data_IF_670111431589
#
_entry.id   IF_670111431589
#
_cell.length_a   1.000
_cell.length_b   1.000
_cell.length_c   1.000
_cell.angle_alpha   90.00
_cell.angle_beta   90.00
_cell.angle_gamma   90.00
#
_symmetry.space_group_name_H-M   'P 1'
#
loop_
_entity.id
_entity.type
_entity.pdbx_description
1 polymer ?
#
# COMPACT_ATOMS: atom_id res chain seq x y z
N UNK A 1 16.58 0.25 9.83
CA UNK A 1 15.47 -0.30 9.16
C UNK A 1 14.38 0.64 9.37
N UNK A 2 14.30 1.45 8.25
CA UNK A 2 12.98 2.68 8.53
C UNK A 2 11.63 1.54 8.53
N UNK A 3 10.67 1.20 8.99
CA UNK A 3 10.02 0.46 9.18
C UNK A 3 8.49 1.58 8.21
N UNK A 4 8.08 0.67 7.10
CA UNK A 4 6.85 0.99 6.16
C UNK A 4 5.80 0.19 7.17
N UNK A 5 5.81 -0.51 7.86
CA UNK A 5 5.07 -1.31 8.70
C UNK A 5 4.35 -2.65 7.89
N UNK A 6 5.11 -2.89 7.00
CA UNK A 6 4.87 -4.32 6.28
C UNK A 6 6.04 -5.23 6.11
N UNK A 7 5.44 -6.00 7.22
CA UNK A 7 6.21 -7.61 7.94
C UNK A 7 6.33 -8.46 6.76
N UNK A 8 7.26 -8.94 6.27
CA UNK A 8 6.85 -10.06 4.99
C UNK A 8 6.00 -10.23 4.34
N UNK A 9 6.41 -9.24 3.04
CA UNK A 9 4.76 -9.26 1.81
C UNK A 9 4.51 -10.93 1.33
N UNK A 10 3.75 -11.32 1.58
CA UNK A 10 3.40 -12.78 0.94
C UNK A 10 3.15 -12.69 -0.16
N UNK A 11 4.03 -13.30 -0.85
CA UNK A 11 3.53 -13.94 -2.61
C UNK A 11 2.21 -14.91 -2.66
N UNK A 12 1.18 -14.15 -3.72
CA UNK A 12 -0.23 -14.72 -4.08
C UNK A 12 -0.11 -15.99 -4.27
N UNK A 13 0.55 -17.00 -4.61
CA UNK A 13 1.23 -18.40 -4.63
C UNK A 13 1.23 -18.67 -3.19
N UNK A 14 1.90 -18.38 -2.05
CA UNK A 14 2.22 -18.50 -0.34
C UNK A 14 0.57 -18.44 -0.06
N UNK A 15 -0.60 -17.35 0.32
CA UNK A 15 -1.77 -16.82 0.29
C UNK A 15 -2.83 -17.95 -0.39
N UNK A 16 -1.99 -18.82 -1.74
CA UNK A 16 -3.08 -19.81 -2.33
C UNK A 16 -2.95 -21.38 -1.41
N UNK A 17 -1.47 -21.79 -0.76
CA UNK A 17 -0.97 -22.70 -0.56
C UNK A 17 -1.47 -23.09 0.99
N UNK A 18 -1.66 -21.42 1.88
CA UNK A 18 -2.11 -21.00 3.26
C UNK A 18 -3.44 -21.50 2.96
N UNK A 19 -4.60 -21.12 2.22
CA UNK A 19 -6.09 -21.73 2.38
C UNK A 19 -5.82 -23.13 2.36
N UNK A 20 -5.29 -24.06 1.32
CA UNK A 20 -5.10 -25.40 1.01
C UNK A 20 -4.53 -25.86 2.25
N UNK A 21 -3.47 -25.66 2.94
CA UNK A 21 -2.96 -26.09 3.98
C UNK A 21 -4.04 -26.40 5.15
N UNK A 22 -4.86 -25.19 5.44
CA UNK A 22 -5.59 -24.61 6.54
C UNK A 22 -7.12 -25.23 6.34
N UNK A 23 -6.95 -26.39 4.71
CA UNK A 23 -8.12 -27.20 4.32
C UNK A 23 -9.19 -26.49 4.05
N UNK A 24 -8.81 -25.38 3.15
CA UNK A 24 -10.11 -24.65 2.81
C UNK A 24 -10.11 -25.23 1.04
N UNK A 25 -11.25 -25.22 -0.02
CA UNK A 25 -11.00 -25.30 -1.30
C UNK A 25 -11.04 -23.63 -1.46
N UNK A 26 -9.88 -23.10 -2.61
CA UNK A 26 -10.28 -22.03 -3.38
C UNK A 26 -10.67 -21.87 -4.61
N UNK A 27 -12.30 -21.87 -4.45
CA UNK A 27 -13.05 -21.87 -5.85
C UNK A 27 -12.39 -20.79 -6.46
N UNK A 28 -12.11 -19.41 -6.11
CA UNK A 28 -11.51 -18.05 -6.90
C UNK A 28 -9.98 -17.66 -6.24
N UNK A 29 -9.30 -17.43 -6.91
CA UNK A 29 -8.30 -16.22 -6.47
C UNK A 29 -7.32 -15.07 -7.93
N UNK A 30 -7.80 -14.30 -8.10
CA UNK A 30 -7.11 -13.30 -8.64
C UNK A 30 -6.82 -12.16 -8.18
N UNK A 31 -5.82 -11.58 -9.04
CA UNK A 31 -5.21 -9.95 -8.64
C UNK A 31 -6.03 -9.39 -9.17
N UNK A 32 -6.97 -8.47 -9.13
CA UNK A 32 -8.07 -7.94 -9.19
C UNK A 32 -7.53 -6.32 -9.70
N UNK A 33 -6.02 -5.99 -9.35
CA UNK A 33 -5.27 -4.66 -10.03
C UNK A 33 -5.58 -4.99 -11.72
N UNK A 34 -5.60 -5.87 -12.21
CA UNK A 34 -5.34 -6.23 -13.36
C UNK A 34 -6.74 -5.73 -14.52
N UNK A 35 -7.72 -6.13 -13.40
CA UNK A 35 -9.78 -6.05 -13.70
C UNK A 35 -10.27 -4.34 -13.73
N UNK A 36 -8.98 -4.05 -13.06
CA UNK A 36 -9.22 -2.73 -12.33
C UNK A 36 -9.12 -1.35 -13.46
N UNK A 37 -9.80 -0.12 -13.87
CA UNK A 37 -10.36 0.96 -14.74
C UNK A 37 -8.54 1.45 -14.94
N UNK A 38 -7.92 1.00 -16.14
CA UNK A 38 -6.78 1.69 -16.40
C UNK A 38 -6.61 3.27 -16.39
N UNK A 39 -7.95 3.78 -16.28
CA UNK A 39 -8.03 5.14 -16.02
C UNK A 39 -7.84 5.80 -14.61
N UNK A 40 -8.07 4.54 -13.71
CA UNK A 40 -8.19 5.15 -12.05
C UNK A 40 -7.55 4.38 -11.44
N UNK A 41 -6.34 3.73 -12.10
CA UNK A 41 -5.18 2.49 -10.88
C UNK A 41 -5.80 2.81 -9.69
N UNK A 42 -5.33 1.56 -8.57
CA UNK A 42 -5.21 1.99 -7.22
C UNK A 42 -4.04 2.99 -6.77
N UNK A 43 -2.93 2.94 -7.47
CA UNK A 43 -1.97 4.06 -7.32
C UNK A 43 -2.07 4.84 -7.47
N UNK A 44 -2.65 5.51 -8.15
CA UNK A 44 -3.37 7.13 -8.74
C UNK A 44 -3.44 7.99 -7.42
N UNK A 45 -4.01 7.69 -6.19
CA UNK A 45 -4.01 8.96 -4.92
C UNK A 45 -2.55 8.60 -4.68
N UNK A 46 -1.97 7.98 -4.41
CA UNK A 46 -0.28 8.02 -4.00
C UNK A 46 0.66 8.49 -5.27
N UNK A 47 0.13 8.50 -6.18
CA UNK A 47 1.34 9.09 -7.43
C UNK A 47 1.40 10.61 -7.01
N UNK A 48 0.23 11.74 -6.81
CA UNK A 48 0.09 13.01 -6.65
C UNK A 48 0.14 13.61 -7.48
N UNK A 49 -0.54 12.87 -8.78
CA UNK A 49 -0.62 13.90 -10.26
C UNK A 49 -2.17 14.62 -10.70
N UNK A 50 -3.04 14.63 -9.44
CA UNK A 50 -3.63 15.40 -9.37
C UNK A 50 -3.12 16.90 -8.49
N UNK A 51 -3.17 17.83 -9.67
CA UNK A 51 -3.12 19.36 -8.78
C UNK A 51 -4.19 19.85 -8.22
N UNK A 52 -4.98 19.26 -7.59
CA UNK A 52 -6.45 19.36 -6.67
C UNK A 52 -5.49 19.71 -5.25
N UNK A 53 -6.44 20.84 -4.54
CA UNK A 53 -5.56 21.09 -3.22
C UNK A 53 -4.97 19.99 -2.05
N UNK A 54 -6.56 18.66 -2.61
CA UNK A 54 -6.03 17.42 -1.82
C UNK A 54 -4.34 17.10 -2.13
N UNK A 55 -4.28 17.31 -3.76
CA UNK A 55 -3.19 16.72 -4.10
C UNK A 55 -1.77 17.29 -3.81
N UNK A 56 -1.96 18.21 -4.00
CA UNK A 56 -0.59 19.23 -3.49
C UNK A 56 0.33 18.83 -2.58
N UNK A 57 -0.19 18.39 -1.47
CA UNK A 57 0.84 17.96 -0.40
C UNK A 57 1.44 16.95 -0.39
N UNK A 58 1.19 16.15 -1.52
CA UNK A 58 1.53 14.90 -2.29
C UNK A 58 2.98 15.09 -3.51
N UNK A 59 2.84 15.87 -4.18
CA UNK A 59 3.66 16.59 -5.36
C UNK A 59 5.20 16.91 -4.27
N UNK A 60 6.09 16.87 -5.14
CA UNK A 60 7.44 17.28 -4.59
C UNK A 60 7.60 18.88 -4.33
N UNK A 61 6.92 19.41 -4.60
CA UNK A 61 6.92 21.23 -3.97
C UNK A 61 6.15 20.84 -2.68
N UNK A 62 4.68 20.27 -2.65
CA UNK A 62 4.05 20.30 -1.32
C UNK A 62 5.19 19.39 -0.46
N UNK A 63 5.72 18.56 -0.51
CA UNK A 63 6.69 17.46 0.23
C UNK A 63 7.35 18.39 0.65
N UNK A 64 8.32 19.26 -0.07
CA UNK A 64 9.27 20.28 0.72
C UNK A 64 8.59 21.54 1.41
N UNK A 65 7.95 21.70 1.13
CA UNK A 65 7.13 22.71 2.17
C UNK A 65 6.37 22.27 3.06
N UNK A 66 5.97 20.89 3.20
CA UNK A 66 5.81 20.02 4.72
C UNK A 66 7.10 19.38 5.01
N UNK A 67 8.03 19.18 4.69
CA UNK A 67 9.01 18.91 5.66
C UNK A 67 9.64 20.11 6.09
N UNK A 68 9.74 21.09 5.31
CA UNK A 68 10.29 22.21 5.73
C UNK A 68 9.92 22.61 7.48
N UNK A 69 7.90 23.00 6.84
CA UNK A 69 6.90 23.06 8.07
C UNK A 69 7.36 22.42 9.15
N UNK A 70 7.72 20.91 9.16
CA UNK A 70 7.65 20.24 10.46
C UNK A 70 8.97 20.04 10.89
N UNK A 71 10.56 20.36 10.56
CA UNK A 71 11.44 21.22 10.84
C UNK A 71 11.00 22.27 12.09
N UNK A 72 10.80 23.18 11.44
CA UNK A 72 10.63 24.40 11.93
C UNK A 72 9.00 24.13 12.73
N UNK A 73 8.57 23.42 13.10
CA UNK A 73 7.26 22.95 14.23
C UNK A 73 8.24 22.14 15.10
N UNK A 74 9.30 21.03 14.69
CA UNK A 74 9.53 20.38 15.56
C UNK A 74 10.46 21.18 16.74
N UNK A 75 11.72 22.08 15.48
CA UNK A 75 12.70 23.34 16.57
C UNK A 75 11.85 24.14 17.64
N UNK A 76 10.64 24.46 17.22
CA UNK A 76 9.72 24.84 18.21
C UNK A 76 8.88 24.41 19.06
N UNK A 77 8.61 22.72 18.79
CA UNK A 77 8.05 21.70 19.73
C UNK A 77 6.40 22.25 19.77
N UNK A 78 5.94 22.89 18.68
CA UNK A 78 4.73 22.73 18.14
C UNK A 78 4.44 20.97 17.80
N UNK A 79 5.39 20.68 16.89
CA UNK A 79 5.00 19.25 16.75
C UNK A 79 5.82 17.96 17.94
N UNK A 80 6.08 16.96 18.00
CA UNK A 80 6.65 15.55 18.00
C UNK A 80 8.01 16.12 17.36
N UNK A 81 8.81 15.49 18.42
CA UNK A 81 10.50 14.96 17.43
C UNK A 81 9.97 14.18 16.90
N UNK A 82 10.76 14.44 15.48
CA UNK A 82 10.48 12.87 14.76
C UNK A 82 9.84 12.95 13.88
N UNK A 83 8.66 13.75 13.70
CA UNK A 83 7.27 14.01 12.80
C UNK A 83 7.87 14.19 11.28
N UNK A 84 8.98 14.91 11.53
CA UNK A 84 9.27 15.12 10.14
C UNK A 84 10.47 13.78 9.64
N UNK A 85 10.46 13.07 10.28
CA UNK A 85 11.16 11.60 10.11
C UNK A 85 10.12 10.58 9.53
N UNK A 86 8.81 10.62 10.16
CA UNK A 86 7.63 9.61 10.16
C UNK A 86 7.54 10.03 8.64
N UNK A 87 7.26 11.50 8.12
CA UNK A 87 6.61 11.95 6.82
C UNK A 87 7.70 11.46 5.94
N UNK A 88 8.81 11.57 6.15
CA UNK A 88 9.88 11.18 4.99
C UNK A 88 9.76 9.46 4.73
N UNK A 89 9.98 8.40 6.07
CA UNK A 89 9.38 7.69 5.35
C UNK A 89 8.08 6.82 4.73
N UNK A 90 6.79 7.84 5.34
CA UNK A 90 5.82 7.42 4.35
C UNK A 90 5.38 8.04 3.15
N UNK A 91 6.25 8.75 2.94
CA UNK A 91 6.77 9.72 1.31
C UNK A 91 7.04 8.83 0.45
N UNK A 92 8.12 8.15 1.16
CA UNK A 92 9.16 6.90 0.54
C UNK A 92 8.80 5.69 0.42
N UNK A 93 8.09 4.97 1.11
CA UNK A 93 6.61 4.19 1.23
C UNK A 93 5.60 4.38 -0.03
N UNK A 94 5.68 5.57 0.07
CA UNK A 94 4.57 5.79 -1.19
C UNK A 94 4.98 5.71 -2.63
N UNK A 95 5.86 6.64 -2.57
CA UNK A 95 6.51 5.99 -3.82
C UNK A 95 6.95 4.88 -4.44
N UNK A 96 7.48 3.71 -3.64
CA UNK A 96 7.95 2.62 -3.52
C UNK A 96 6.31 1.79 -4.04
N UNK A 97 5.43 2.04 -3.30
CA UNK A 97 4.27 1.53 -3.92
C UNK A 97 3.33 1.79 -5.43
N UNK A 98 3.77 3.25 -5.43
CA UNK A 98 3.50 3.96 -6.75
C UNK A 98 4.62 2.69 -7.99
N UNK A 99 5.52 2.45 -7.92
CA UNK A 99 6.76 1.81 -8.67
C UNK A 99 6.22 0.45 -8.73
N UNK A 100 5.88 -0.05 -7.43
CA UNK A 100 5.25 -1.50 -7.40
C UNK A 100 3.98 -1.98 -8.10
N UNK A 101 3.10 -0.40 -8.05
CA UNK A 101 1.87 -0.89 -8.86
C UNK A 101 1.91 -0.37 -10.60
N UNK A 102 2.71 0.32 -10.46
CA UNK A 102 3.41 1.03 -11.72
C UNK A 102 4.06 -0.70 -12.82
N UNK A 103 5.15 -0.74 -12.04
CA UNK A 103 5.94 -2.61 -13.07
C UNK A 103 5.49 -3.92 -12.72
N UNK A 104 3.95 -3.81 -11.80
CA UNK A 104 3.05 -5.02 -11.75
C UNK A 104 3.50 -5.72 -10.79
N UNK A 105 4.65 -5.82 -9.96
CA UNK A 105 5.18 -6.88 -8.95
C UNK A 105 4.48 -5.89 -7.59
N UNK A 106 3.64 -5.36 -7.56
CA UNK A 106 3.38 -5.21 -6.28
C UNK A 106 1.48 -5.18 -6.40
N UNK A 107 1.02 -5.98 -5.59
CA UNK A 107 -0.91 -5.82 -6.01
C UNK A 107 -1.18 -5.62 -4.21
N UNK A 108 -2.17 -4.61 -3.78
CA UNK A 108 -2.52 -4.58 -2.84
C UNK A 108 -4.47 -5.38 -2.91
N UNK A 109 -4.36 -5.63 -4.19
CA UNK A 109 -5.56 -6.05 -4.16
C UNK A 109 -5.85 -7.36 -4.89
N UNK A 110 -5.06 -8.52 -4.31
CA UNK A 110 -5.61 -9.74 -4.10
C UNK A 110 -6.53 -10.32 -3.96
N UNK A 111 -7.66 -11.31 -4.25
CA UNK A 111 -8.50 -11.43 -4.22
C UNK A 111 -8.70 -13.07 -3.99
N UNK A 112 -10.14 -13.51 -3.06
CA UNK A 112 -9.28 -14.70 -2.84
C UNK A 112 -11.32 -15.12 -2.39
N UNK A 113 -11.53 -16.40 -2.82
CA UNK A 113 -13.24 -17.27 -2.96
C UNK A 113 -12.28 -18.61 -2.11
N UNK A 114 -12.55 -18.94 -0.92
CA UNK A 114 -12.77 -19.96 -0.52
C UNK A 114 -13.52 -20.62 -0.04
N UNK A 115 -14.01 -22.39 0.62
CA UNK A 115 -15.08 -22.90 0.97
C UNK A 115 -14.40 -23.62 1.50
N UNK A 116 -15.31 -23.92 2.86
CA UNK A 116 -14.87 -25.20 3.77
C UNK A 116 -15.74 -26.40 2.75
N UNK A 117 -14.67 -27.05 2.92
CA UNK A 117 -15.36 -28.49 2.18
C UNK A 117 -16.73 -29.18 3.42
N UNK A 118 -17.91 -29.73 2.93
CA UNK A 118 -18.70 -30.08 3.60
C UNK A 118 -18.00 -31.58 4.22
N UNK A 119 -18.52 -31.74 5.62
CA UNK A 119 -18.14 -32.92 6.35
C UNK A 119 -18.89 -34.20 5.46
N UNK A 120 -18.72 -35.07 4.48
CA UNK A 120 -19.06 -35.82 3.91
C UNK A 120 -19.31 -36.71 5.30
N UNK A 121 -20.13 -37.19 6.21
CA UNK A 121 -20.02 -38.32 7.55
C UNK A 121 -20.37 -39.43 6.47
N UNK A 122 -19.32 -40.57 6.45
CA UNK A 122 -19.47 -41.92 6.01
C UNK A 122 -19.61 -42.69 7.40
#
# INVERSE_FOLDING_TARGET
MKGNGLPDIAHTSEIRAALRAAGFEVVEARDLALDSDPETPWYRPLQGGDLSLRGLPRTPAGRALTNLALRVGEKLRIVPEGAREVSSALNEGADALVDGGVSGVFTPMFYYLARKPLRTED
#
